data_IF_957798102910
#
_entry.id   IF_957798102910
#
_cell.length_a   1.000
_cell.length_b   1.000
_cell.length_c   1.000
_cell.angle_alpha   90.00
_cell.angle_beta   90.00
_cell.angle_gamma   90.00
#
_symmetry.space_group_name_H-M   'P 1'
#
loop_
_entity.id
_entity.type
_entity.pdbx_description
1 polymer ?
#
# COMPACT_ATOMS: atom_id res chain seq x y z
N UNK A 1 9.50 4.10 15.90
CA UNK A 1 9.88 4.46 17.66
C UNK A 1 10.92 3.83 18.20
N UNK A 2 11.27 2.32 18.19
CA UNK A 2 12.12 1.82 18.27
C UNK A 2 13.75 2.19 18.29
N UNK A 3 13.73 2.59 16.87
CA UNK A 3 15.32 3.09 15.94
C UNK A 3 15.48 4.44 17.34
N UNK A 4 15.03 4.66 18.56
CA UNK A 4 15.40 6.12 18.66
C UNK A 4 15.18 6.28 20.55
N UNK A 5 14.60 4.92 20.91
CA UNK A 5 14.63 4.81 22.05
C UNK A 5 15.69 3.50 22.67
N UNK A 6 16.07 3.39 24.11
CA UNK A 6 17.13 2.43 24.46
C UNK A 6 16.16 1.70 25.14
N UNK A 7 14.93 1.62 25.39
CA UNK A 7 14.14 0.37 25.59
C UNK A 7 12.32 0.21 24.80
N UNK A 8 12.05 -0.47 23.95
CA UNK A 8 10.84 -0.10 23.76
C UNK A 8 9.49 -1.29 23.94
N UNK A 9 8.94 -0.87 24.41
CA UNK A 9 7.57 -1.89 24.45
C UNK A 9 6.80 -1.61 23.46
N UNK A 10 6.27 -2.51 22.37
CA UNK A 10 5.63 -2.69 21.83
C UNK A 10 4.23 -3.47 21.96
N UNK A 11 2.93 -3.17 22.06
CA UNK A 11 1.72 -3.54 22.59
C UNK A 11 0.72 -3.96 20.92
N UNK A 12 0.78 -4.98 20.81
CA UNK A 12 -0.20 -5.29 19.29
C UNK A 12 -1.69 -5.26 19.61
N UNK A 13 -2.71 -5.04 18.63
CA UNK A 13 -4.08 -5.35 18.16
C UNK A 13 -4.25 -5.62 17.07
N UNK A 14 -5.50 -6.19 16.81
CA UNK A 14 -6.50 -6.63 15.63
C UNK A 14 -5.22 -7.30 15.02
N UNK A 15 -4.77 -7.70 13.90
CA UNK A 15 -4.12 -8.32 12.89
C UNK A 15 -2.49 -8.45 13.12
N UNK A 16 -2.17 -7.09 13.59
CA UNK A 16 -0.94 -6.85 14.46
C UNK A 16 -0.41 -8.45 15.01
N UNK A 17 -1.54 -8.92 15.79
CA UNK A 17 -1.07 -10.03 16.34
C UNK A 17 -0.19 -11.03 15.91
N UNK A 18 -1.30 -11.57 14.56
CA UNK A 18 -0.92 -12.77 13.68
C UNK A 18 0.11 -12.40 12.45
N UNK A 19 0.86 -11.20 12.66
CA UNK A 19 1.53 -10.70 11.29
C UNK A 19 2.90 -10.82 11.65
N UNK A 20 3.57 -11.45 10.52
CA UNK A 20 5.16 -11.20 10.60
C UNK A 20 5.57 -9.69 10.78
N UNK A 21 6.25 -9.39 11.44
CA UNK A 21 7.03 -8.02 11.71
C UNK A 21 8.25 -8.09 10.32
N UNK A 22 8.77 -9.10 10.30
CA UNK A 22 9.81 -9.12 9.44
C UNK A 22 11.59 -8.80 10.11
N UNK A 23 11.55 -8.58 11.59
CA UNK A 23 12.48 -8.22 12.10
C UNK A 23 13.32 -8.93 12.77
N UNK A 24 14.27 -9.69 12.08
CA UNK A 24 15.06 -10.73 12.46
C UNK A 24 16.47 -10.20 13.21
N UNK A 25 17.07 -11.41 13.71
CA UNK A 25 18.03 -11.35 14.83
C UNK A 25 19.07 -10.45 14.26
N UNK A 26 19.38 -10.86 12.99
CA UNK A 26 20.63 -10.20 11.88
C UNK A 26 20.62 -8.75 12.23
N UNK A 27 19.14 -7.97 11.76
CA UNK A 27 18.94 -7.09 11.36
C UNK A 27 19.05 -6.30 12.84
N UNK A 28 18.25 -6.72 13.70
CA UNK A 28 18.01 -6.43 15.39
C UNK A 28 19.55 -6.17 15.69
N UNK A 29 20.82 -7.03 15.69
CA UNK A 29 21.94 -6.80 15.88
C UNK A 29 23.04 -5.71 15.16
N UNK A 30 22.83 -5.37 14.15
CA UNK A 30 23.02 -4.52 13.23
C UNK A 30 22.72 -3.47 14.05
N UNK A 31 21.00 -3.05 13.91
CA UNK A 31 20.57 -2.24 14.87
C UNK A 31 20.92 -2.05 16.42
N UNK A 32 22.21 -2.69 16.57
CA UNK A 32 22.78 -2.72 18.62
C UNK A 32 21.16 -2.79 19.06
N UNK A 33 20.68 -3.65 18.61
CA UNK A 33 19.35 -3.95 19.59
C UNK A 33 19.05 -5.26 19.88
N UNK A 34 18.50 -5.77 21.14
CA UNK A 34 18.21 -7.29 21.53
C UNK A 34 16.58 -7.34 21.77
N UNK A 35 15.89 -8.28 21.18
CA UNK A 35 14.39 -9.22 21.88
C UNK A 35 14.76 -9.35 23.05
N UNK A 36 13.86 -8.72 23.86
CA UNK A 36 13.76 -9.71 25.29
C UNK A 36 11.98 -10.03 25.65
N UNK A 37 11.51 -10.33 24.39
CA UNK A 37 10.36 -10.89 24.72
C UNK A 37 10.43 -12.03 24.06
N UNK A 38 9.56 -13.65 24.17
CA UNK A 38 9.47 -14.45 23.88
C UNK A 38 9.16 -14.07 21.81
N UNK A 39 9.64 -15.49 21.12
CA UNK A 39 9.22 -15.14 19.42
C UNK A 39 7.64 -15.34 19.35
N UNK A 40 7.31 -14.86 18.64
CA UNK A 40 5.68 -14.67 19.15
C UNK A 40 5.03 -14.58 19.80
N UNK A 41 5.22 -13.89 20.74
CA UNK A 41 4.22 -13.35 22.01
C UNK A 41 4.94 -11.94 22.21
N UNK A 42 3.36 -11.35 22.30
CA UNK A 42 3.36 -9.81 22.97
C UNK A 42 3.30 -9.30 24.36
N UNK A 43 3.76 -8.30 24.98
CA UNK A 43 4.59 -7.00 23.81
C UNK A 43 5.67 -7.44 23.36
N UNK A 44 6.40 -7.06 22.25
CA UNK A 44 7.36 -7.10 21.89
C UNK A 44 8.07 -5.94 22.26
N UNK A 45 9.20 -6.50 23.23
CA UNK A 45 10.16 -5.69 23.75
C UNK A 45 11.60 -5.69 23.53
N UNK A 46 11.79 -4.79 23.12
CA UNK A 46 13.40 -4.37 22.39
C UNK A 46 14.11 -3.51 22.92
N UNK A 47 15.65 -3.96 23.34
CA UNK A 47 16.43 -3.15 24.30
C UNK A 47 17.58 -2.76 23.12
N UNK A 48 18.39 -1.30 23.42
CA UNK A 48 19.51 -1.25 22.91
C UNK A 48 20.47 -1.35 23.73
N UNK A 49 20.92 -2.25 23.42
CA UNK A 49 22.22 -2.81 24.22
C UNK A 49 24.21 -2.22 23.70
N UNK A 50 23.67 -2.22 22.24
CA UNK A 50 24.88 -1.53 21.91
C UNK A 50 25.01 -0.35 20.61
N UNK A 51 25.81 0.60 20.20
CA UNK A 51 25.54 1.87 19.11
C UNK A 51 24.85 0.39 17.47
N UNK A 52 23.99 1.51 16.89
CA UNK A 52 23.80 0.88 15.56
C UNK A 52 25.17 1.27 14.89
N UNK A 53 25.19 -0.11 13.76
CA UNK A 53 25.93 -0.47 12.43
C UNK A 53 25.89 1.19 11.76
N UNK A 54 26.74 1.61 11.26
CA UNK A 54 26.93 2.80 10.40
C UNK A 54 27.05 2.12 8.87
N UNK A 55 27.19 0.75 8.58
CA UNK A 55 26.88 0.06 7.57
C UNK A 55 25.86 -1.20 7.57
N UNK A 56 24.91 -0.82 7.30
CA UNK A 56 23.49 -1.87 7.32
C UNK A 56 23.05 -2.38 6.10
N UNK A 57 23.50 -3.99 5.97
CA UNK A 57 22.66 -4.57 5.17
C UNK A 57 21.23 -5.48 5.41
N UNK A 58 20.51 -4.87 4.64
CA UNK A 58 18.94 -5.42 4.60
C UNK A 58 18.39 -6.32 3.46
N UNK A 59 17.86 -7.20 3.37
CA UNK A 59 17.06 -7.77 2.57
C UNK A 59 15.43 -7.08 2.55
N UNK A 60 14.74 -6.68 1.52
CA UNK A 60 14.12 -5.90 1.93
C UNK A 60 13.39 -6.33 0.55
N UNK A 61 12.73 -8.03 0.61
CA UNK A 61 12.23 -8.70 -0.11
C UNK A 61 10.55 -9.03 0.41
N UNK A 62 10.67 -8.64 1.38
CA UNK A 62 9.04 -8.60 2.28
C UNK A 62 8.40 -7.05 2.32
N UNK A 63 9.14 -6.21 2.82
CA UNK A 63 8.29 -5.11 2.73
C UNK A 63 9.57 -3.88 2.83
N UNK A 64 9.25 -2.64 2.28
CA UNK A 64 9.90 -1.21 2.33
C UNK A 64 10.40 -0.76 3.27
N UNK A 65 8.79 -1.24 4.01
CA UNK A 65 8.64 -0.15 5.86
C UNK A 65 9.87 -0.57 6.48
N UNK A 66 10.75 -1.47 6.43
CA UNK A 66 12.14 -1.75 7.44
C UNK A 66 12.94 -0.98 6.89
N UNK A 67 13.25 -0.92 5.92
CA UNK A 67 14.39 0.03 4.71
C UNK A 67 14.16 1.24 5.20
N UNK A 68 12.65 1.96 5.14
CA UNK A 68 12.14 3.58 5.58
C UNK A 68 13.04 3.58 6.91
N UNK A 69 12.01 3.26 8.07
CA UNK A 69 12.63 2.93 9.57
C UNK A 69 14.50 2.93 9.56
N UNK A 70 14.94 2.19 8.99
CA UNK A 70 16.36 1.98 8.86
C UNK A 70 16.89 3.62 8.10
N UNK A 71 16.42 4.02 7.19
CA UNK A 71 16.53 5.25 6.48
C UNK A 71 16.92 6.01 7.67
N UNK A 72 15.32 6.40 8.47
CA UNK A 72 15.19 7.24 9.11
C UNK A 72 15.85 7.70 10.53
N UNK A 73 16.51 6.20 10.71
CA UNK A 73 17.18 5.97 11.98
C UNK A 73 18.93 6.35 11.73
N UNK A 74 19.36 6.07 10.32
CA UNK A 74 20.72 6.21 9.61
C UNK A 74 20.55 7.72 9.45
N UNK A 75 19.60 8.53 8.95
CA UNK A 75 19.53 10.07 8.92
C UNK A 75 19.95 10.68 10.34
N UNK A 76 19.57 9.94 11.54
CA UNK A 76 20.25 10.74 12.53
C UNK A 76 21.41 10.79 13.23
N UNK A 77 21.91 9.93 12.53
CA UNK A 77 23.47 9.41 13.22
C UNK A 77 24.55 9.94 12.51
N UNK A 78 25.56 9.96 12.97
CA UNK A 78 26.75 10.94 12.30
C UNK A 78 27.89 9.95 11.77
N UNK A 79 28.71 10.41 11.07
CA UNK A 79 29.78 9.52 10.26
C UNK A 79 29.28 8.93 9.03
N UNK A 80 30.27 8.71 8.21
CA UNK A 80 29.68 7.98 7.00
C UNK A 80 29.07 6.62 7.43
N UNK A 81 28.29 6.50 6.49
CA UNK A 81 26.82 5.49 7.00
C UNK A 81 26.20 5.35 5.51
N UNK A 82 25.72 3.30 5.91
CA UNK A 82 25.36 3.54 4.49
C UNK A 82 24.12 2.36 4.52
N UNK A 83 22.89 2.06 3.41
CA UNK A 83 22.08 1.05 3.97
C UNK A 83 22.42 0.35 2.50
N UNK A 84 22.70 -0.75 2.39
CA UNK A 84 22.67 -2.03 1.58
C UNK A 84 21.66 -2.51 1.58
N UNK A 85 20.85 -2.58 0.08
CA UNK A 85 19.61 -3.32 0.18
C UNK A 85 19.93 -4.67 -0.90
N UNK A 86 19.00 -5.68 -0.52
CA UNK A 86 19.34 -6.44 -1.47
C UNK A 86 17.53 -7.06 -1.81
N UNK A 87 17.13 -7.54 -2.58
CA UNK A 87 15.86 -8.23 -2.92
C UNK A 87 14.55 -6.84 -3.17
N UNK A 88 14.97 -5.39 -3.23
CA UNK A 88 14.20 -4.67 -2.84
C UNK A 88 13.09 -4.43 -4.03
N UNK A 89 11.62 -4.48 -3.15
CA UNK A 89 10.79 -4.32 -3.77
C UNK A 89 9.79 -3.54 -3.43
N UNK A 90 8.85 -2.83 -4.16
CA UNK A 90 8.02 -1.67 -3.91
C UNK A 90 9.10 -0.30 -3.45
N UNK A 91 10.09 0.12 -4.23
CA UNK A 91 11.13 1.25 -4.96
C UNK A 91 10.35 2.12 -4.61
N UNK A 92 9.01 2.70 -5.13
CA UNK A 92 8.40 4.07 -5.28
C UNK A 92 8.20 4.37 -3.53
N UNK A 93 7.50 3.51 -2.45
CA UNK A 93 7.51 3.85 -1.16
C UNK A 93 8.78 3.78 -0.14
N UNK A 94 9.81 3.41 -0.65
CA UNK A 94 11.18 4.11 -0.22
C UNK A 94 11.78 5.16 -0.73
N UNK A 95 11.52 5.27 -2.40
CA UNK A 95 12.11 6.59 -2.69
C UNK A 95 10.99 7.79 -2.40
N UNK A 96 9.99 7.53 -1.75
CA UNK A 96 9.23 8.68 -0.98
C UNK A 96 9.88 8.82 0.49
N UNK A 97 10.34 7.86 1.35
CA UNK A 97 11.23 8.13 2.47
C UNK A 97 12.42 8.88 2.28
N UNK A 98 13.37 8.74 1.16
CA UNK A 98 13.91 9.35 0.50
C UNK A 98 14.41 10.40 -0.03
N UNK A 99 13.09 10.88 -0.54
CA UNK A 99 12.82 12.82 -1.05
C UNK A 99 12.68 13.20 0.42
N UNK A 100 11.56 12.70 0.73
CA UNK A 100 11.01 13.03 2.46
C UNK A 100 12.66 13.88 3.12
N UNK A 101 13.80 12.73 3.20
CA UNK A 101 14.68 13.12 4.00
C UNK A 101 16.12 13.85 3.27
N UNK A 102 15.83 13.90 1.97
CA UNK A 102 16.12 15.03 1.21
C UNK A 102 15.63 16.84 1.35
N UNK A 103 14.26 16.34 1.27
CA UNK A 103 13.42 17.88 1.34
C UNK A 103 14.07 18.37 2.84
N UNK A 104 13.99 17.64 3.99
CA UNK A 104 14.60 17.76 5.26
C UNK A 104 15.99 18.19 5.21
N UNK A 105 16.50 18.47 4.14
CA UNK A 105 17.91 18.41 4.43
C UNK A 105 19.09 17.26 4.48
N UNK A 106 18.90 16.25 4.86
CA UNK A 106 19.57 14.98 4.84
C UNK A 106 20.36 15.24 3.53
N UNK A 107 21.56 15.00 3.53
CA UNK A 107 22.35 15.01 2.07
C UNK A 107 22.42 13.06 1.88
N UNK A 108 21.69 13.05 1.09
CA UNK A 108 22.19 11.14 0.59
C UNK A 108 22.27 10.91 -1.01
N UNK A 109 22.72 10.04 -1.26
CA UNK A 109 23.09 9.52 -2.73
C UNK A 109 21.73 8.06 -2.98
N UNK A 110 21.38 7.53 -3.82
CA UNK A 110 21.31 6.21 -3.91
C UNK A 110 21.60 5.66 -5.39
N UNK A 111 22.63 4.80 -5.11
CA UNK A 111 23.37 4.50 -6.33
C UNK A 111 22.96 2.56 -6.45
N UNK A 112 22.49 1.74 -7.41
CA UNK A 112 22.18 1.22 -7.53
C UNK A 112 21.33 0.68 -6.14
N UNK A 113 21.84 -0.41 -5.66
CA UNK A 113 21.50 -1.04 -4.04
C UNK A 113 21.85 -0.20 -3.13
N UNK A 114 22.45 0.85 -3.24
CA UNK A 114 23.11 1.12 -1.92
C UNK A 114 22.95 2.52 -1.52
N UNK A 115 22.17 3.07 -0.31
CA UNK A 115 21.73 4.30 -0.23
C UNK A 115 22.62 5.11 0.84
N UNK A 116 24.03 5.93 0.42
CA UNK A 116 25.03 6.41 1.43
C UNK A 116 24.44 7.54 1.77
N UNK A 117 24.95 8.08 3.06
CA UNK A 117 24.88 9.67 3.87
C UNK A 117 26.26 10.23 3.87
N UNK A 118 26.00 11.82 3.62
CA UNK A 118 27.12 12.66 3.92
C UNK A 118 27.35 12.71 5.20
N UNK A 119 28.49 13.13 5.97
CA UNK A 119 29.01 12.53 6.89
C UNK A 119 28.31 13.80 8.10
N UNK A 120 28.11 15.25 7.76
CA UNK A 120 26.89 16.17 8.83
C UNK A 120 25.74 16.34 8.12
N UNK A 121 24.87 15.94 7.59
CA UNK A 121 23.50 15.85 7.28
C UNK A 121 22.68 15.03 8.52
N UNK A 122 21.61 16.58 8.88
CA UNK A 122 20.75 16.11 10.08
C UNK A 122 19.27 16.15 9.64
N UNK A 123 18.29 15.99 9.99
CA UNK A 123 17.15 16.10 9.29
C UNK A 123 16.66 17.52 9.99
N UNK A 124 16.46 18.87 9.25
CA UNK A 124 15.82 19.84 9.51
C UNK A 124 14.27 19.79 9.76
N UNK A 125 14.08 20.67 10.90
CA UNK A 125 12.70 20.89 10.92
C UNK A 125 12.26 21.94 9.61
N UNK A 126 11.14 21.49 8.88
CA UNK A 126 10.48 22.32 8.05
C UNK A 126 9.41 22.09 8.53
N UNK A 127 8.12 22.97 7.55
CA UNK A 127 6.97 23.46 7.35
C UNK A 127 6.73 22.40 5.94
N UNK A 128 5.64 21.53 6.20
CA UNK A 128 5.56 20.35 4.90
C UNK A 128 3.56 20.61 4.57
N UNK A 129 3.74 20.99 3.33
CA UNK A 129 2.45 20.50 3.11
C UNK A 129 2.45 19.23 2.29
N UNK A 130 1.01 18.19 3.43
CA UNK A 130 1.40 17.01 3.03
C UNK A 130 0.36 16.46 2.08
N UNK A 131 0.72 15.72 0.73
CA UNK A 131 -0.65 15.41 0.15
C UNK A 131 -1.41 14.71 -0.10
N UNK A 132 -2.32 14.80 -0.56
CA UNK A 132 -3.39 13.63 -0.63
C UNK A 132 -3.02 12.27 -0.50
N UNK A 133 -3.99 11.41 -0.12
CA UNK A 133 -3.82 10.01 -0.36
C UNK A 133 -4.12 9.20 -1.27
N UNK A 134 -3.10 9.07 -2.29
CA UNK A 134 -3.83 8.12 -3.68
C UNK A 134 -4.23 7.08 -3.18
N UNK A 135 -3.74 6.17 -2.05
CA UNK A 135 -4.52 4.52 -2.02
C UNK A 135 -6.00 5.13 -1.53
N UNK A 136 -6.67 6.38 -0.78
CA UNK A 136 -7.84 6.31 -0.81
C UNK A 136 -8.34 6.99 -1.94
N UNK A 137 -8.01 7.74 -2.38
CA UNK A 137 -8.59 8.45 -3.77
C UNK A 137 -8.86 8.05 -4.62
N UNK A 138 -8.11 6.46 -4.65
CA UNK A 138 -7.98 5.44 -6.06
C UNK A 138 -9.63 5.35 -5.97
N UNK A 139 -10.13 4.45 -4.89
CA UNK A 139 -11.42 4.60 -4.51
C UNK A 139 -12.98 5.28 -5.16
N UNK A 140 -12.53 6.40 -4.85
CA UNK A 140 -13.70 7.26 -5.37
C UNK A 140 -13.09 7.52 -6.40
N UNK A 141 -11.99 8.07 -7.36
CA UNK A 141 -12.16 7.86 -8.72
C UNK A 141 -12.72 6.68 -9.10
N UNK A 142 -12.15 5.22 -8.71
CA UNK A 142 -13.15 3.99 -9.79
C UNK A 142 -14.42 4.32 -9.06
N UNK A 143 -15.04 4.44 -8.42
CA UNK A 143 -16.56 4.60 -8.24
C UNK A 143 -16.99 6.10 -9.09
N UNK A 144 -16.13 7.09 -9.34
CA UNK A 144 -16.41 7.96 -11.09
C UNK A 144 -16.37 7.02 -12.33
N UNK A 145 -15.47 6.27 -12.28
CA UNK A 145 -15.33 5.68 -13.76
C UNK A 145 -16.45 4.29 -13.85
N UNK A 146 -16.69 3.72 -12.84
CA UNK A 146 -18.04 2.83 -12.95
C UNK A 146 -19.19 3.73 -12.80
N UNK A 147 -19.73 5.02 -12.16
CA UNK A 147 -21.15 5.45 -12.00
C UNK A 147 -21.65 6.58 -12.91
N UNK A 148 -20.85 7.36 -12.69
CA UNK A 148 -20.96 9.38 -13.04
C UNK A 148 -19.95 9.66 -13.37
N UNK A 149 -19.72 10.69 -12.33
CA UNK A 149 -18.62 11.40 -12.42
C UNK A 149 -18.06 11.72 -11.02
N UNK A 150 -16.79 11.94 -10.65
CA UNK A 150 -16.75 12.40 -9.42
C UNK A 150 -14.95 12.87 -9.64
N UNK A 151 -15.60 14.16 -9.16
CA UNK A 151 -14.14 15.29 -8.38
C UNK A 151 -13.02 15.38 -7.34
N UNK A 152 -12.19 14.97 -6.92
CA UNK A 152 -11.46 14.80 -5.68
C UNK A 152 -10.39 16.03 -5.52
N UNK A 153 -10.36 16.32 -5.21
CA UNK A 153 -9.47 17.45 -4.29
C UNK A 153 -8.20 17.25 -3.83
N UNK A 154 -7.12 17.82 -3.50
CA UNK A 154 -6.03 18.06 -2.69
C UNK A 154 -4.64 16.70 -3.42
N UNK A 155 -4.99 16.04 -4.38
CA UNK A 155 -4.12 15.20 -5.12
C UNK A 155 -2.92 15.82 -5.79
N UNK A 156 -1.74 15.67 -5.46
CA UNK A 156 -0.61 15.83 -6.46
C UNK A 156 -0.76 14.55 -7.68
N UNK A 157 -0.51 15.65 -9.25
CA UNK A 157 -0.26 14.76 -10.29
C UNK A 157 1.93 14.53 -10.24
N UNK A 158 2.06 13.82 -10.74
CA UNK A 158 3.69 13.04 -10.37
C UNK A 158 4.00 13.26 -9.09
N UNK A 159 3.36 12.76 -7.95
CA UNK A 159 4.04 12.52 -7.02
C UNK A 159 4.45 11.14 -6.81
N UNK A 160 5.58 11.02 -6.00
CA UNK A 160 5.73 9.53 -5.49
C UNK A 160 5.09 8.63 -4.81
N UNK A 161 3.73 8.71 -5.12
CA UNK A 161 3.01 7.76 -4.58
C UNK A 161 2.79 6.57 -5.19
N UNK A 162 2.91 5.11 -5.00
CA UNK A 162 3.25 4.40 -6.29
C UNK A 162 1.69 4.25 -6.60
N UNK A 163 0.46 4.55 -6.31
CA UNK A 163 -1.25 4.24 -6.05
C UNK A 163 -1.86 5.13 -7.24
N UNK A 164 -1.54 6.14 -7.11
CA UNK A 164 -1.48 7.17 -9.12
C UNK A 164 -1.25 6.58 -10.42
N UNK A 165 -0.96 5.05 -10.20
CA UNK A 165 -1.17 4.22 -11.24
C UNK A 165 -2.34 4.06 -11.85
N UNK A 166 -3.05 4.43 -10.59
CA UNK A 166 -4.77 3.81 -10.98
C UNK A 166 -5.28 5.21 -12.01
N UNK A 167 -4.64 6.14 -12.24
CA UNK A 167 -5.06 6.82 -13.65
C UNK A 167 -4.24 6.39 -15.00
N UNK A 168 -3.59 5.55 -14.33
CA UNK A 168 -3.37 4.85 -16.07
C UNK A 168 -4.37 3.72 -16.45
N UNK A 169 -4.34 3.12 -15.55
CA UNK A 169 -5.73 1.69 -15.20
C UNK A 169 -6.95 2.35 -15.96
N UNK A 170 -7.45 3.30 -15.03
CA UNK A 170 -8.60 4.11 -15.36
C UNK A 170 -8.80 4.58 -17.22
N UNK A 171 -7.56 4.83 -17.32
CA UNK A 171 -7.67 5.37 -18.90
C UNK A 171 -7.65 4.44 -19.74
N UNK A 172 -6.59 2.76 -19.43
CA UNK A 172 -7.21 1.74 -20.34
C UNK A 172 -8.55 1.25 -20.06
N UNK A 173 -9.26 1.60 -18.44
CA UNK A 173 -10.74 1.06 -18.69
C UNK A 173 -11.53 1.69 -19.43
N UNK A 174 -11.28 3.06 -20.26
CA UNK A 174 -11.85 3.65 -20.40
C UNK A 174 -12.38 5.14 -20.24
N UNK A 175 -12.40 5.48 -18.56
CA UNK A 175 -12.85 6.67 -18.21
C UNK A 175 -12.15 8.11 -18.89
N UNK A 176 -13.19 8.85 -18.68
CA UNK A 176 -12.33 10.18 -18.87
C UNK A 176 -11.61 10.63 -17.80
N UNK A 177 -10.30 11.37 -17.70
CA UNK A 177 -9.97 12.06 -16.64
C UNK A 177 -9.94 13.25 -16.68
N UNK A 178 -9.89 14.77 -16.01
CA UNK A 178 -10.00 15.80 -16.33
C UNK A 178 -9.23 16.53 -14.85
N UNK A 179 -7.90 17.36 -15.26
CA UNK A 179 -7.17 18.22 -14.40
C UNK A 179 -7.94 19.62 -14.06
N UNK A 180 -8.12 19.78 -13.08
CA UNK A 180 -8.39 21.52 -13.00
C UNK A 180 -8.04 22.11 -11.72
N UNK A 181 -6.61 22.81 -11.88
CA UNK A 181 -5.91 22.95 -10.68
C UNK A 181 -5.31 21.99 -9.60
N UNK A 182 -6.03 21.81 -8.36
CA UNK A 182 -5.76 20.83 -7.61
C UNK A 182 -6.72 19.66 -7.64
N UNK A 183 -7.75 19.92 -8.54
CA UNK A 183 -8.88 19.10 -8.87
C UNK A 183 -8.71 17.72 -10.07
N UNK A 184 -8.96 16.95 -9.38
CA UNK A 184 -9.16 15.49 -10.49
C UNK A 184 -10.50 14.78 -10.46
N UNK A 185 -10.90 15.27 -12.16
CA UNK A 185 -12.38 14.45 -12.28
C UNK A 185 -12.46 13.16 -13.18
N UNK A 186 -13.01 12.61 -12.77
CA UNK A 186 -12.60 11.23 -13.43
C UNK A 186 -14.57 10.81 -13.91
N UNK A 187 -15.08 11.01 -15.07
CA UNK A 187 -16.40 10.72 -15.83
C UNK A 187 -16.51 9.24 -16.33
N UNK A 188 -17.01 8.74 -16.30
CA UNK A 188 -17.27 6.98 -16.92
C UNK A 188 -17.92 7.32 -18.25
N UNK A 189 -17.36 6.55 -19.03
CA UNK A 189 -17.68 6.49 -20.83
C UNK A 189 -17.66 5.33 -21.03
N UNK A 190 -16.60 4.04 -20.59
CA UNK A 190 -16.61 3.33 -21.73
C UNK A 190 -16.18 2.36 -20.09
N UNK A 191 -16.58 0.82 -20.12
CA UNK A 191 -16.26 -0.25 -19.16
C UNK A 191 -14.98 -1.47 -20.02
N UNK A 192 -13.92 -0.83 -20.48
CA UNK A 192 -13.34 -1.53 -21.34
C UNK A 192 -12.82 -2.98 -20.49
N UNK A 193 -12.14 -3.65 -20.77
CA UNK A 193 -11.67 -4.76 -20.16
C UNK A 193 -9.85 -4.20 -20.35
N UNK A 194 -8.80 -3.95 -19.20
CA UNK A 194 -7.26 -3.97 -19.51
C UNK A 194 -5.98 -4.86 -19.05
N UNK A 195 -5.22 -4.52 -18.88
CA UNK A 195 -4.08 -5.58 -18.81
C UNK A 195 -3.12 -4.53 -18.10
N UNK A 196 -3.00 -4.60 -16.33
CA UNK A 196 -1.73 -3.89 -15.45
C UNK A 196 -1.05 -4.74 -14.42
N UNK A 197 0.13 -4.35 -14.30
CA UNK A 197 0.80 -5.02 -13.13
C UNK A 197 1.23 -3.94 -11.94
N UNK A 198 0.32 -4.49 -10.80
CA UNK A 198 0.50 -4.00 -9.60
C UNK A 198 1.94 -4.74 -8.51
N UNK A 199 3.17 -4.86 -9.30
CA UNK A 199 4.27 -4.96 -8.40
C UNK A 199 4.12 -4.45 -7.81
N UNK A 200 4.70 -2.59 -8.06
CA UNK A 200 4.88 -1.89 -7.29
C UNK A 200 3.57 -1.11 -6.34
N UNK A 201 2.83 -1.19 -7.00
CA UNK A 201 1.11 -0.71 -6.16
C UNK A 201 0.43 -1.77 -6.10
N UNK A 202 0.71 -2.64 -4.82
CA UNK A 202 0.16 -3.88 -4.50
C UNK A 202 -1.51 -3.30 -3.82
N UNK A 203 -1.73 -2.46 -3.22
CA UNK A 203 -2.43 -1.78 -2.44
C UNK A 203 -3.68 -1.60 -3.45
N UNK A 204 -3.98 -1.31 -4.65
CA UNK A 204 -5.02 -1.21 -5.65
C UNK A 204 -4.93 -2.33 -5.75
N UNK A 205 -5.11 -3.95 -5.51
CA UNK A 205 -5.52 -4.79 -6.36
C UNK A 205 -7.15 -5.59 -5.60
N UNK A 206 -7.70 -5.02 -4.65
CA UNK A 206 -9.17 -5.63 -4.11
C UNK A 206 -9.54 -4.42 -5.35
N UNK A 207 -9.31 -3.16 -5.12
CA UNK A 207 -9.86 -2.32 -6.00
C UNK A 207 -10.04 -2.61 -7.44
N UNK A 208 -8.77 -3.07 -8.13
CA UNK A 208 -9.07 -3.62 -9.57
C UNK A 208 -9.54 -4.69 -9.92
N UNK A 209 -9.60 -5.69 -8.83
CA UNK A 209 -10.77 -6.69 -8.91
C UNK A 209 -12.13 -6.10 -9.50
N UNK A 210 -12.49 -5.46 -8.16
CA UNK A 210 -13.71 -4.75 -9.00
C UNK A 210 -14.04 -4.26 -10.11
N UNK A 211 -12.97 -3.34 -10.56
CA UNK A 211 -12.99 -2.72 -12.07
C UNK A 211 -12.90 -3.63 -12.82
N UNK A 212 -12.25 -4.89 -12.89
CA UNK A 212 -11.95 -5.98 -13.97
C UNK A 212 -13.63 -7.14 -14.44
N UNK A 213 -14.09 -6.59 -12.86
CA UNK A 213 -15.63 -7.10 -12.81
C UNK A 213 -16.79 -6.98 -13.02
N UNK A 214 -16.48 -5.12 -13.32
CA UNK A 214 -17.25 -4.41 -14.13
C UNK A 214 -17.24 -3.98 -15.18
N UNK A 215 -16.09 -4.86 -16.26
CA UNK A 215 -15.56 -4.29 -17.21
C UNK A 215 -16.04 -5.27 -18.86
N UNK A 216 -16.13 -4.77 -19.46
CA UNK A 216 -16.42 -5.73 -20.60
C UNK A 216 -15.62 -6.35 -20.84
N UNK A 217 -15.46 -7.65 -21.52
CA UNK A 217 -14.61 -8.36 -21.73
C UNK A 217 -13.43 -8.96 -20.64
N UNK A 218 -12.27 -9.64 -21.16
CA UNK A 218 -11.21 -10.12 -20.25
C UNK A 218 -10.75 -9.08 -19.65
N UNK A 219 -10.16 -8.82 -18.40
CA UNK A 219 -9.01 -8.20 -17.75
C UNK A 219 -7.78 -9.23 -17.21
N UNK A 220 -6.29 -8.54 -17.21
CA UNK A 220 -5.40 -9.25 -16.48
C UNK A 220 -4.78 -8.05 -15.60
N UNK A 221 -4.45 -9.02 -14.06
CA UNK A 221 -3.67 -8.27 -13.27
C UNK A 221 -2.30 -9.16 -12.83
N UNK A 222 -1.49 -8.64 -13.13
CA UNK A 222 -0.07 -9.24 -12.96
C UNK A 222 0.31 -8.86 -11.03
N UNK A 223 1.62 -9.06 -11.15
CA UNK A 223 1.73 -8.62 -9.38
C UNK A 223 1.32 -9.51 -8.62
N UNK A 224 0.84 -10.53 -8.66
CA UNK A 224 -0.13 -11.15 -7.43
C UNK A 224 0.74 -12.11 -6.41
N UNK A 225 2.04 -12.14 -6.41
CA UNK A 225 2.61 -13.23 -5.62
C UNK A 225 2.85 -12.33 -4.43
N UNK A 226 2.99 -11.22 -3.91
CA UNK A 226 2.78 -10.84 -2.75
C UNK A 226 1.81 -10.08 -2.13
N UNK A 227 0.52 -10.50 -2.33
CA UNK A 227 -0.47 -10.41 -1.93
C UNK A 227 -0.65 -10.96 -0.27
N UNK A 228 -0.02 -11.84 -0.25
CA UNK A 228 -0.72 -12.95 0.75
C UNK A 228 -0.11 -12.47 2.03
N UNK A 229 1.03 -11.21 2.46
CA UNK A 229 1.29 -11.26 3.86
C UNK A 229 0.95 -9.77 3.66
N UNK A 230 -0.51 -9.45 3.58
CA UNK A 230 -1.02 -8.21 3.63
C UNK A 230 -1.94 -8.25 4.99
N UNK A 231 -2.69 -7.07 5.14
CA UNK A 231 -3.99 -7.55 6.41
C UNK A 231 -4.97 -8.75 6.36
N UNK A 232 -5.31 -8.94 5.27
CA UNK A 232 -5.51 -10.31 4.82
C UNK A 232 -4.26 -11.26 3.92
N UNK A 233 -4.79 -12.66 3.24
CA UNK A 233 -4.29 -12.74 2.64
C UNK A 233 -5.43 -12.36 1.25
N UNK A 234 -4.68 -11.39 0.60
CA UNK A 234 -5.38 -9.94 -0.30
C UNK A 234 -5.81 -11.00 -1.48
N UNK A 235 -5.01 -12.01 -2.18
CA UNK A 235 -5.08 -12.37 -3.42
C UNK A 235 -6.61 -13.78 -2.96
N UNK A 236 -6.82 -14.26 -1.75
CA UNK A 236 -7.63 -15.07 -1.38
C UNK A 236 -9.27 -14.86 -0.53
N UNK A 237 -8.58 -13.55 -0.51
CA UNK A 237 -9.60 -12.94 0.02
C UNK A 237 -10.18 -11.59 -1.46
N UNK A 238 -9.97 -11.30 -2.40
CA UNK A 238 -10.35 -10.71 -3.75
C UNK A 238 -11.27 -12.00 -4.46
N UNK A 239 -10.49 -13.13 -4.67
CA UNK A 239 -11.07 -14.13 -5.05
C UNK A 239 -12.49 -14.43 -4.48
N UNK A 240 -12.64 -14.73 -3.04
CA UNK A 240 -13.87 -14.67 -2.19
C UNK A 240 -14.94 -13.77 -2.66
N UNK A 241 -14.08 -12.42 -2.85
CA UNK A 241 -15.25 -11.56 -3.38
C UNK A 241 -15.72 -11.48 -4.77
N UNK A 242 -15.17 -12.02 -5.26
CA UNK A 242 -15.44 -12.57 -7.12
C UNK A 242 -16.25 -13.33 -7.21
N UNK A 243 -16.01 -14.34 -6.56
CA UNK A 243 -17.13 -15.31 -6.62
C UNK A 243 -18.32 -15.29 -5.86
N UNK A 244 -18.60 -14.45 -4.94
CA UNK A 244 -19.63 -13.82 -4.23
C UNK A 244 -20.43 -13.04 -5.34
N UNK A 245 -19.41 -12.19 -5.80
CA UNK A 245 -19.98 -11.36 -7.39
C UNK A 245 -20.45 -12.21 -8.67
N UNK A 246 -20.50 -13.46 -8.42
CA UNK A 246 -20.46 -14.73 -9.33
C UNK A 246 -19.52 -13.87 -10.48
N UNK A 247 -18.69 -14.08 -10.51
CA UNK A 247 -17.79 -13.23 -11.34
C UNK A 247 -16.69 -14.66 -11.78
N UNK A 248 -16.10 -14.87 -13.14
CA UNK A 248 -15.18 -16.00 -13.72
C UNK A 248 -14.25 -14.97 -13.37
N UNK A 249 -12.94 -16.28 -12.76
CA UNK A 249 -11.50 -15.68 -12.95
C UNK A 249 -10.78 -16.66 -13.21
N UNK A 250 -9.48 -16.50 -13.13
CA UNK A 250 -8.06 -17.98 -13.28
C UNK A 250 -7.07 -17.11 -13.03
N UNK A 251 -6.72 -18.24 -11.85
CA UNK A 251 -5.33 -17.50 -11.24
C UNK A 251 -4.14 -18.53 -12.00
N UNK A 252 -3.04 -17.64 -12.79
CA UNK A 252 -2.13 -18.27 -13.26
C UNK A 252 -0.40 -18.08 -12.31
N UNK A 253 0.58 -17.79 -12.12
CA UNK A 253 1.43 -18.02 -11.36
C UNK A 253 1.97 -16.66 -10.90
N UNK A 254 1.48 -15.47 -11.38
CA UNK A 254 2.18 -14.27 -10.96
C UNK A 254 1.05 -13.08 -11.48
N UNK A 255 -0.25 -14.04 -11.74
CA UNK A 255 -1.32 -12.92 -12.21
C UNK A 255 -2.77 -13.57 -11.86
N UNK A 256 -3.97 -12.85 -12.19
CA UNK A 256 -5.50 -13.64 -12.08
C UNK A 256 -5.70 -12.64 -13.47
N UNK A 257 -6.83 -13.58 -14.19
CA UNK A 257 -7.44 -13.17 -15.18
C UNK A 257 -8.99 -13.16 -14.72
N UNK A 258 -9.67 -12.11 -14.80
CA UNK A 258 -11.26 -11.53 -14.63
C UNK A 258 -11.63 -11.75 -15.94
N UNK A 259 -13.02 -12.30 -16.33
CA UNK A 259 -13.87 -12.10 -17.45
C UNK A 259 -14.74 -11.25 -16.19
N UNK A 260 -14.90 -9.94 -17.15
CA UNK A 260 -16.07 -9.29 -16.40
C UNK A 260 -17.49 -9.95 -16.79
N UNK A 261 -18.30 -9.14 -15.84
CA UNK A 261 -19.93 -9.44 -15.66
C UNK A 261 -20.75 -10.62 -14.84
N UNK A 262 -20.94 -9.34 -13.97
CA UNK A 262 -21.37 -9.97 -12.30
C UNK A 262 -22.53 -10.58 -12.85
N UNK A 263 -22.70 -11.78 -11.70
CA UNK A 263 -24.28 -12.39 -12.26
C UNK A 263 -24.76 -12.31 -10.85
N UNK A 264 -24.26 -12.54 -9.82
CA UNK A 264 -24.62 -12.43 -8.62
C UNK A 264 -24.82 -10.33 -8.25
N UNK A 265 -26.26 -10.21 -8.06
CA UNK A 265 -26.74 -8.96 -7.75
C UNK A 265 -26.61 -8.41 -6.08
N UNK A 266 -26.96 -9.36 -5.49
CA UNK A 266 -27.03 -9.51 -4.15
C UNK A 266 -25.58 -10.20 -2.58
N UNK A 267 -24.90 -9.74 -3.41
CA UNK A 267 -23.51 -10.67 -2.99
C UNK A 267 -23.30 -10.49 -1.24
N UNK A 268 -23.04 -11.17 -0.55
CA UNK A 268 -22.35 -10.98 0.81
C UNK A 268 -21.16 -11.21 0.71
N UNK A 269 -20.13 -10.26 1.01
CA UNK A 269 -18.98 -10.11 0.86
C UNK A 269 -18.08 -10.13 2.49
N UNK A 270 -17.54 -11.27 2.70
CA UNK A 270 -16.53 -11.20 3.50
C UNK A 270 -15.17 -10.04 3.65
N UNK A 271 -15.21 -8.72 4.45
CA UNK A 271 -14.49 -8.26 4.39
C UNK A 271 -12.97 -9.03 5.08
N UNK A 272 -12.77 -9.50 5.62
CA UNK A 272 -11.57 -10.57 6.47
C UNK A 272 -10.99 -9.22 6.97
N UNK A 273 -11.68 -8.55 7.85
CA UNK A 273 -10.90 -7.46 8.96
C UNK A 273 -9.92 -6.80 8.35
N UNK A 274 -10.37 -6.60 6.95
CA UNK A 274 -8.78 -5.74 5.69
C UNK A 274 -9.66 -4.62 5.20
N UNK A 275 -9.34 -2.97 5.51
CA UNK A 275 -9.94 -1.76 4.96
C UNK A 275 -9.96 -2.02 3.86
N UNK A 276 -9.13 -2.56 2.96
CA UNK A 276 -9.17 -1.89 1.26
C UNK A 276 -10.29 -3.14 0.58
N UNK A 277 -10.20 -4.40 1.18
CA UNK A 277 -11.13 -5.04 0.78
C UNK A 277 -12.94 -4.70 1.21
N UNK A 278 -12.69 -3.54 2.17
CA UNK A 278 -13.95 -2.76 3.03
C UNK A 278 -14.09 -1.92 1.67
N UNK A 279 -13.37 -1.29 1.16
CA UNK A 279 -13.52 -0.11 0.36
C UNK A 279 -13.70 -0.46 -1.13
N UNK A 280 -13.31 -1.92 -1.58
CA UNK A 280 -13.33 -2.62 -2.53
C UNK A 280 -14.64 -2.76 -2.85
N UNK A 281 -15.44 -3.52 -1.68
CA UNK A 281 -16.56 -3.91 -1.51
C UNK A 281 -17.41 -2.70 -1.93
N UNK A 282 -17.29 -1.31 -0.84
CA UNK A 282 -17.95 -0.06 -1.42
C UNK A 282 -18.51 0.44 -2.67
N UNK A 283 -16.60 0.24 -3.93
CA UNK A 283 -16.43 0.79 -4.78
C UNK A 283 -17.80 -0.18 -5.67
N UNK A 284 -18.11 -1.80 -5.19
CA UNK A 284 -18.60 -2.57 -5.98
C UNK A 284 -20.28 -2.75 -5.78
N UNK A 285 -20.60 -1.40 -4.57
CA UNK A 285 -22.19 -1.36 -4.63
C UNK A 285 -22.76 0.15 -5.05
N UNK A 286 -21.56 0.67 -6.26
CA UNK A 286 -21.65 1.55 -7.06
C UNK A 286 -21.89 1.15 -8.52
N UNK A 287 -21.58 -0.55 -8.97
CA UNK A 287 -22.20 -0.66 -9.90
C UNK A 287 -23.83 -1.01 -9.69
N UNK A 288 -23.88 -0.54 -11.14
CA UNK A 288 -25.77 -0.37 -11.40
C UNK A 288 -26.28 -2.00 -10.82
N UNK A 289 -27.26 -1.93 -10.47
CA UNK A 289 -28.03 -3.08 -10.03
C UNK A 289 -27.20 -4.14 -9.34
N UNK A 290 -26.14 -3.93 -8.66
CA UNK A 290 -25.30 -4.98 -7.60
C UNK A 290 -25.56 -3.90 -6.18
N UNK A 291 -26.56 -5.01 -4.92
CA UNK A 291 -26.61 -4.14 -3.63
C UNK A 291 -25.52 -5.29 -2.89
N UNK A 292 -24.78 -4.59 -2.28
CA UNK A 292 -23.77 -5.60 -1.56
C UNK A 292 -24.23 -5.26 -0.49
N UNK A 293 -23.91 -6.55 0.71
CA UNK A 293 -23.90 -6.37 2.56
C UNK A 293 -22.42 -7.09 2.35
N UNK A 294 -21.90 -6.14 3.68
CA UNK A 294 -20.40 -6.88 3.87
C UNK A 294 -20.31 -6.74 5.07
N UNK A 295 -19.21 -7.95 5.28
CA UNK A 295 -18.52 -8.11 7.21
C UNK A 295 -17.75 -6.66 7.43
N UNK A 296 -17.71 -6.58 8.96
CA UNK A 296 -16.78 -6.07 9.37
C UNK A 296 -16.27 -4.42 8.81
N UNK A 297 -17.28 -3.85 8.30
CA UNK A 297 -17.39 -2.48 8.06
C UNK A 297 -16.06 -1.42 8.60
N UNK A 298 -16.15 -1.31 9.85
CA UNK A 298 -15.57 -0.72 10.84
C UNK A 298 -14.09 -0.98 10.46
N UNK A 299 -13.96 -2.19 9.71
CA UNK A 299 -12.01 -1.81 9.54
C UNK A 299 -11.93 -0.62 8.77
N UNK A 300 -12.75 0.00 7.98
CA UNK A 300 -12.16 1.34 6.94
C UNK A 300 -11.73 2.69 7.98
N UNK A 301 -12.13 2.47 8.96
CA UNK A 301 -11.21 3.99 10.10
C UNK A 301 -9.80 3.53 9.91
N UNK A 302 -9.53 2.43 9.52
CA UNK A 302 -7.88 2.46 9.37
C UNK A 302 -7.58 3.55 8.36
N UNK A 303 -8.04 3.58 7.52
CA UNK A 303 -7.53 4.39 6.31
C UNK A 303 -7.96 5.44 5.87
N UNK A 304 -9.38 5.15 5.71
CA UNK A 304 -10.73 6.26 5.41
C UNK A 304 -12.05 5.97 5.79
N UNK A 305 -11.88 6.81 7.42
CA UNK A 305 -13.23 6.69 8.09
C UNK A 305 -14.50 7.32 7.16
N UNK A 306 -13.96 8.67 6.34
CA UNK A 306 -15.26 9.55 5.80
C UNK A 306 -15.71 8.54 4.76
N UNK A 307 -15.49 7.46 4.40
CA UNK A 307 -15.96 6.89 3.14
C UNK A 307 -17.31 5.90 3.51
N UNK A 308 -17.65 5.94 4.59
CA UNK A 308 -18.88 5.47 5.13
C UNK A 308 -19.95 6.29 5.16
N UNK A 309 -19.48 8.09 4.40
CA UNK A 309 -20.75 8.71 4.18
C UNK A 309 -20.85 8.31 3.02
N UNK A 310 -20.68 7.44 1.93
CA UNK A 310 -20.40 7.81 0.31
C UNK A 310 -21.02 5.85 0.47
N UNK A 311 -21.52 5.44 1.44
CA UNK A 311 -22.48 3.86 1.76
C UNK A 311 -24.25 4.86 1.44
#
# INVERSE_FOLDING_TARGET
>A
GFLFARKLIIYAKGTLLTRDLHVNDALLTQLGLVKRSTDGEWPLILEQINPCQQHILLDASATSQIASGVLIRLAQSTGERSLILTNLVSTPYLQMTVDNLINRGVKLSWIDNCISFDDNCRIQGREIQIDGDWSGAANLLCMGAISKEISVKGLRSQGNQADEYILDVLTLYGAQIEWSGDVITVTHVENRSFSCDLTHCPDLFPLLCVLAASANGTSSIHGTNRLKNKESDRLTSAMAMLGALGVHFEIGTNEIIITGGIKNHEPHIDTYNDHRMVLAAMVASKISSVDVSLTEIDSVVKSFPEMKLYL
#
